data_IF_886771384217
#
_entry.id   IF_886771384217
#
_cell.length_a   1.000
_cell.length_b   1.000
_cell.length_c   1.000
_cell.angle_alpha   90.00
_cell.angle_beta   90.00
_cell.angle_gamma   90.00
#
_symmetry.space_group_name_H-M   'P 1'
#
loop_
_entity.id
_entity.type
_entity.pdbx_description
1 polymer ?
#
# COMPACT_ATOMS: atom_id res chain seq x y z
N UNK A 1 1.10 -4.14 -8.01
CA UNK A 1 2.06 -4.96 -8.24
C UNK A 1 1.08 -6.62 -9.22
N UNK A 2 2.27 -7.41 -10.05
CA UNK A 2 1.01 -8.21 -10.38
C UNK A 2 0.84 -9.16 -9.38
N UNK A 3 -0.37 -9.66 -8.62
CA UNK A 3 -0.49 -10.39 -7.58
C UNK A 3 0.00 -11.79 -8.10
N UNK A 4 0.67 -12.12 -9.61
CA UNK A 4 0.92 -13.28 -9.65
C UNK A 4 2.40 -13.72 -9.01
N UNK A 5 2.87 -12.76 -8.68
CA UNK A 5 4.30 -13.49 -8.13
C UNK A 5 4.16 -13.69 -6.76
N UNK A 6 3.18 -13.05 -6.33
CA UNK A 6 2.94 -13.43 -4.29
C UNK A 6 3.17 -14.65 -4.29
N UNK A 7 3.02 -15.16 -2.78
CA UNK A 7 2.51 -16.02 -2.38
C UNK A 7 1.09 -16.12 -1.90
N UNK A 8 0.23 -16.91 -1.94
CA UNK A 8 -1.52 -16.51 -1.89
C UNK A 8 -1.66 -16.03 -0.38
N UNK A 9 -0.84 -16.41 0.96
CA UNK A 9 -1.37 -15.38 1.94
C UNK A 9 -0.65 -13.83 2.05
N UNK A 10 0.25 -13.86 1.10
CA UNK A 10 0.43 -12.83 1.10
C UNK A 10 -0.56 -11.63 -0.10
N UNK A 11 -0.81 -12.14 -0.59
CA UNK A 11 -2.06 -11.51 -1.39
C UNK A 11 -3.31 -11.40 -0.53
N UNK A 12 -3.74 -12.37 0.26
CA UNK A 12 -4.73 -12.12 1.38
C UNK A 12 -4.24 -11.22 2.11
N UNK A 13 -2.82 -11.47 2.70
CA UNK A 13 -2.65 -9.97 3.49
C UNK A 13 -2.43 -8.71 2.97
N UNK A 14 -2.20 -8.23 1.78
CA UNK A 14 -2.08 -7.19 0.56
C UNK A 14 -3.40 -6.70 0.84
N UNK A 15 -4.14 -7.66 0.58
CA UNK A 15 -5.88 -7.31 0.06
C UNK A 15 -6.41 -7.11 1.75
N UNK A 16 -6.29 -7.56 2.68
CA UNK A 16 -6.48 -6.80 3.73
C UNK A 16 -6.41 -6.29 4.43
N UNK A 17 -5.26 -5.29 4.45
CA UNK A 17 -4.46 -3.99 4.24
C UNK A 17 -5.07 -2.73 3.90
N UNK A 18 -5.17 -2.71 2.67
CA UNK A 18 -5.49 -1.55 2.10
C UNK A 18 -7.33 -1.93 1.67
N UNK A 19 -7.82 -3.01 2.44
CA UNK A 19 -9.17 -3.14 2.35
C UNK A 19 -9.78 -2.19 3.62
N UNK A 20 -8.92 -2.16 5.19
CA UNK A 20 -9.33 -1.53 6.41
C UNK A 20 -8.34 -0.34 5.88
N UNK A 21 -7.64 0.03 5.23
CA UNK A 21 -6.91 1.57 5.08
C UNK A 21 -7.67 2.54 4.24
N UNK A 22 -8.46 1.52 3.40
CA UNK A 22 -9.68 2.58 2.24
C UNK A 22 -10.65 2.78 3.01
N UNK A 23 -10.97 2.43 4.52
CA UNK A 23 -11.96 2.77 5.43
C UNK A 23 -11.20 4.05 6.26
N UNK A 24 -10.35 3.65 6.45
CA UNK A 24 -9.90 4.92 7.06
C UNK A 24 -9.20 6.51 6.68
N UNK A 25 -8.55 6.11 5.74
CA UNK A 25 -8.26 7.39 4.44
C UNK A 25 -8.22 7.23 3.17
N UNK A 26 -8.97 7.91 2.20
CA UNK A 26 -9.34 7.64 0.69
C UNK A 26 -7.73 7.51 0.02
N UNK A 27 -6.69 8.22 0.15
CA UNK A 27 -5.16 8.16 -0.29
C UNK A 27 -4.66 7.05 -0.04
N UNK A 28 -5.37 6.01 0.94
CA UNK A 28 -4.51 4.87 1.31
C UNK A 28 -5.06 3.44 0.22
N UNK A 29 -5.19 3.63 -1.30
CA UNK A 29 -5.80 2.69 -1.97
C UNK A 29 -4.92 1.29 -2.23
N UNK A 30 -5.29 0.43 -2.40
CA UNK A 30 -4.65 -1.09 -3.57
C UNK A 30 -4.90 -0.78 -4.57
N UNK A 31 -4.77 0.21 -5.02
CA UNK A 31 -5.29 -0.04 -6.66
C UNK A 31 -3.84 -0.79 -7.55
N UNK A 32 -4.21 -1.86 -8.35
CA UNK A 32 -2.75 -2.41 -8.92
C UNK A 32 -2.16 -1.27 -9.93
N UNK A 33 -1.40 -2.29 -10.33
CA UNK A 33 0.17 -1.43 -10.14
C UNK A 33 0.33 -0.03 -10.61
N UNK A 34 0.34 0.91 -9.94
CA UNK A 34 1.68 2.11 -10.76
C UNK A 34 2.56 0.88 -11.31
N UNK A 35 2.36 1.28 -13.15
CA UNK A 35 3.38 0.85 -13.81
C UNK A 35 4.51 1.80 -13.66
N UNK A 36 5.41 1.90 -12.84
CA UNK A 36 6.47 2.69 -12.75
C UNK A 36 7.13 2.75 -14.15
N UNK A 37 7.12 3.77 -15.16
CA UNK A 37 6.91 3.32 -16.20
C UNK A 37 8.80 2.84 -16.66
N UNK A 38 9.37 2.81 -15.95
CA UNK A 38 10.94 2.39 -15.57
C UNK A 38 11.56 1.47 -14.21
N UNK A 39 10.62 0.97 -13.11
CA UNK A 39 11.30 0.91 -12.38
C UNK A 39 10.55 0.42 -10.86
N UNK A 40 9.36 -0.24 -10.93
CA UNK A 40 8.43 -0.55 -10.27
C UNK A 40 8.72 -1.91 -9.15
N UNK A 41 8.78 -2.75 -10.09
CA UNK A 41 8.78 -4.73 -9.99
C UNK A 41 10.13 -4.87 -9.75
N UNK A 42 11.10 -3.98 -9.31
CA UNK A 42 12.22 -4.41 -8.87
C UNK A 42 12.70 -4.30 -7.63
N UNK A 43 12.24 -3.77 -7.00
CA UNK A 43 12.85 -3.64 -5.23
C UNK A 43 12.00 -4.41 -4.50
N UNK A 44 11.04 -4.11 -4.30
CA UNK A 44 9.28 -4.89 -3.72
C UNK A 44 9.51 -6.43 -4.25
N UNK A 45 9.36 -6.66 -5.05
CA UNK A 45 9.39 -8.42 -5.64
C UNK A 45 11.04 -8.83 -5.44
N UNK A 46 11.93 -8.09 -5.61
CA UNK A 46 13.01 -9.00 -5.45
C UNK A 46 13.98 -8.70 -4.27
N UNK A 47 13.35 -7.90 -3.40
CA UNK A 47 13.40 -7.84 -1.76
C UNK A 47 12.41 -9.18 -1.47
N UNK A 48 11.44 -9.46 -1.72
CA UNK A 48 10.51 -10.33 -1.38
C UNK A 48 10.89 -12.01 -2.05
N UNK A 49 11.96 -12.07 -2.88
CA UNK A 49 12.23 -13.01 -4.17
C UNK A 49 13.71 -13.75 -3.34
N UNK A 50 14.23 -12.86 -3.00
CA UNK A 50 15.37 -12.86 -2.44
C UNK A 50 15.27 -13.26 -1.15
N UNK A 51 15.13 -12.10 -0.28
CA UNK A 51 14.78 -12.90 1.43
C UNK A 51 13.60 -13.16 1.98
N UNK A 52 12.44 -13.34 1.06
CA UNK A 52 11.47 -13.69 1.90
C UNK A 52 10.40 -12.77 2.35
N UNK A 53 10.77 -11.32 2.48
CA UNK A 53 10.63 -10.44 2.94
C UNK A 53 9.09 -9.37 2.17
N UNK A 54 7.88 -9.49 2.84
CA UNK A 54 7.18 -9.30 2.33
C UNK A 54 6.98 -7.22 2.09
N UNK A 55 6.85 -7.19 1.33
CA UNK A 55 6.94 -5.30 0.57
C UNK A 55 5.66 -4.83 0.38
N UNK A 56 5.28 -3.64 0.84
CA UNK A 56 3.88 -2.72 0.39
C UNK A 56 4.91 -2.09 -0.10
N UNK A 57 4.10 -1.05 -1.40
CA UNK A 57 5.00 -0.36 -2.32
C UNK A 57 3.23 0.86 -2.15
N UNK A 58 3.78 1.52 -1.90
CA UNK A 58 2.25 2.69 -1.77
C UNK A 58 2.77 4.15 -2.47
N UNK A 59 2.10 4.32 -3.42
CA UNK A 59 2.03 5.71 -3.81
C UNK A 59 1.47 6.77 -3.28
N UNK A 60 1.85 7.82 -3.25
CA UNK A 60 1.14 9.42 -3.38
C UNK A 60 1.53 10.42 -4.58
N UNK A 61 0.20 10.64 -4.82
CA UNK A 61 0.67 11.28 -6.19
C UNK A 61 0.23 13.24 -4.77
N UNK A 62 1.83 13.63 -5.44
CA UNK A 62 1.80 15.01 -4.07
C UNK A 62 0.65 15.92 -4.81
N UNK A 63 0.41 15.69 -5.97
CA UNK A 63 -0.47 17.49 -5.91
C UNK A 63 -1.59 17.01 -5.73
N UNK A 64 -2.56 15.71 -5.93
CA UNK A 64 -3.71 14.92 -5.88
C UNK A 64 -4.33 13.71 -5.04
N UNK A 65 -4.80 13.89 -4.02
CA UNK A 65 -5.22 12.81 -3.58
C UNK A 65 -6.40 12.36 -4.13
N UNK A 66 -6.52 10.82 -4.06
CA UNK A 66 -7.04 9.56 -5.21
C UNK A 66 -8.63 9.75 -5.30
N UNK A 67 -9.19 10.61 -3.93
CA UNK A 67 -10.66 11.32 -4.45
C UNK A 67 -10.44 12.70 -4.83
N UNK A 68 -9.49 13.03 -5.74
CA UNK A 68 -9.50 14.59 -6.21
C UNK A 68 -9.21 15.38 -5.17
N UNK A 69 -8.96 15.50 -4.03
CA UNK A 69 -8.68 16.17 -2.70
C UNK A 69 -7.40 16.80 -3.24
N UNK A 70 -7.13 18.29 -2.41
CA UNK A 70 -5.35 18.95 -2.47
C UNK A 70 -4.77 17.93 -1.22
N UNK A 71 -3.65 17.91 -1.82
CA UNK A 71 -2.83 17.12 -1.17
C UNK A 71 -1.99 18.35 0.04
N UNK A 72 -2.00 17.90 1.05
CA UNK A 72 -1.54 19.46 2.02
C UNK A 72 -0.22 18.42 3.12
N UNK A 73 0.55 18.84 3.88
CA UNK A 73 1.07 18.00 5.20
C UNK A 73 0.53 17.34 5.92
N UNK A 74 -0.57 17.82 6.09
CA UNK A 74 -1.46 17.30 6.81
C UNK A 74 -2.08 16.17 6.28
N UNK A 75 -2.79 16.05 5.21
CA UNK A 75 -3.28 15.24 4.64
C UNK A 75 -2.31 13.76 4.14
N UNK A 76 -0.78 13.84 4.33
CA UNK A 76 0.02 13.59 4.15
C UNK A 76 0.08 12.50 5.69
N UNK A 77 0.16 13.21 6.64
CA UNK A 77 0.65 12.87 8.25
C UNK A 77 -1.05 11.80 8.33
N UNK A 78 -2.17 12.15 8.09
CA UNK A 78 -3.61 11.28 8.10
C UNK A 78 -3.43 10.35 7.05
N UNK A 79 -2.88 10.18 5.99
CA UNK A 79 -2.53 9.14 5.00
C UNK A 79 -1.56 8.03 6.40
N UNK A 80 -0.12 8.90 6.50
CA UNK A 80 0.82 8.25 7.20
C UNK A 80 0.00 7.19 8.64
N UNK A 81 -0.96 7.98 9.12
CA UNK A 81 -1.56 7.68 10.85
C UNK A 81 -2.30 6.56 10.30
N UNK A 82 -3.63 6.49 9.26
CA UNK A 82 -4.29 5.58 8.57
C UNK A 82 -3.66 4.30 8.35
N UNK A 83 -2.42 4.33 7.77
CA UNK A 83 -1.86 3.34 7.30
C UNK A 83 -1.36 2.21 8.41
N UNK A 84 -0.64 3.39 9.28
CA UNK A 84 0.04 2.55 10.99
C UNK A 84 -1.28 1.74 11.81
N UNK A 85 -2.79 2.70 11.81
CA UNK A 85 -3.40 1.92 12.24
C UNK A 85 -4.65 0.50 11.47
N UNK A 86 -4.15 0.94 10.30
CA UNK A 86 -4.47 -0.39 8.88
C UNK A 86 -3.83 -1.44 9.61
N UNK A 87 -2.49 -1.74 9.73
CA UNK A 87 -1.46 -2.28 9.83
C UNK A 87 -1.68 -2.91 11.32
N UNK A 88 -1.71 -1.78 12.16
CA UNK A 88 -2.11 -2.40 13.49
C UNK A 88 -3.18 -3.19 14.09
N UNK A 89 -4.23 -2.95 13.05
CA UNK A 89 -5.24 -4.23 13.15
C UNK A 89 -5.26 -5.13 12.80
N UNK A 90 -4.36 -5.11 11.65
CA UNK A 90 -4.29 -6.42 10.35
C UNK A 90 -3.11 -7.54 11.33
N UNK A 91 -2.13 -6.71 12.03
CA UNK A 91 -1.16 -7.74 12.75
C UNK A 91 -1.02 -7.65 13.82
N UNK A 92 -1.77 -7.38 14.53
CA UNK A 92 -2.21 -7.15 16.34
C UNK A 92 -3.90 -7.52 16.54
N UNK A 93 -4.39 -8.34 15.75
CA UNK A 93 -6.05 -8.82 16.28
C UNK A 93 -6.26 -9.14 17.22
N UNK A 94 -6.60 -8.45 18.45
CA UNK A 94 -6.89 -8.69 19.72
C UNK A 94 -8.34 -8.89 19.69
#
# INVERSE_FOLDING_TARGET
MSESELKPRDIEFQRAIFRIANTLHPQVQGHSPVMLWDLPSITGIALYRHYGVYCLYLESNYNRGADGSTVTPESLRETGVALVQALAEILTPE
#
